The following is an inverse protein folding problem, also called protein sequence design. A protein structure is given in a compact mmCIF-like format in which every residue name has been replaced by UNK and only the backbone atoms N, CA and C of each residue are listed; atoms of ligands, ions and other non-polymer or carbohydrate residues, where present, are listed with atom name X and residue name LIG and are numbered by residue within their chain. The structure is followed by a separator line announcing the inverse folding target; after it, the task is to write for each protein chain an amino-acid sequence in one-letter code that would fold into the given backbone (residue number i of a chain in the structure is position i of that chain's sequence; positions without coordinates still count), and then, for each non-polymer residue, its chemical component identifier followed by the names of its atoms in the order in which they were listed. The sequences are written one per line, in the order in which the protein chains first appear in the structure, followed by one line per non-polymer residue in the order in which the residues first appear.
data_IF_064436112762
#
_entry.id   IF_064436112762
#
_cell.length_a   1.000
_cell.length_b   1.000
_cell.length_c   1.000
_cell.angle_alpha   90.00
_cell.angle_beta   90.00
_cell.angle_gamma   90.00
#
_symmetry.space_group_name_H-M   'P 1'
#
loop_
_entity.id
_entity.type
_entity.pdbx_description
1 polymer ?
#
# COMPACT_ATOMS: atom_id res chain seq x y z
N UNK A 1 2.88 12.44 17.61
CA UNK A 1 1.71 11.10 18.30
C UNK A 1 0.35 12.03 18.39
N UNK A 2 0.23 12.94 18.96
CA UNK A 2 -1.03 13.27 18.95
C UNK A 2 -2.28 13.11 17.42
N UNK A 3 -1.63 13.45 16.83
CA UNK A 3 -2.13 13.40 15.20
C UNK A 3 -2.50 12.10 15.03
N UNK A 4 -1.68 10.65 14.93
CA UNK A 4 -2.24 9.44 15.31
C UNK A 4 -3.15 8.62 16.20
N UNK A 5 -3.05 9.49 17.61
CA UNK A 5 -4.41 9.05 18.10
C UNK A 5 -5.73 9.98 17.80
N UNK A 6 -5.82 10.56 16.79
CA UNK A 6 -6.76 11.70 16.39
C UNK A 6 -7.02 10.69 14.82
N UNK A 7 -6.24 10.24 14.23
CA UNK A 7 -6.35 9.10 12.99
C UNK A 7 -7.02 7.68 13.37
N UNK A 8 -6.50 6.82 14.70
CA UNK A 8 -6.81 5.87 15.25
C UNK A 8 -8.71 6.50 15.71
N UNK A 9 -8.92 6.98 16.68
CA UNK A 9 -9.96 7.60 17.03
C UNK A 9 -10.93 7.58 15.69
N UNK A 10 -10.43 8.32 14.83
CA UNK A 10 -11.57 8.39 13.68
C UNK A 10 -11.67 7.15 12.78
N UNK A 11 -10.78 6.34 12.88
CA UNK A 11 -11.01 5.45 11.84
C UNK A 11 -11.99 4.20 12.76
N UNK A 12 -11.84 3.98 14.19
CA UNK A 12 -12.26 2.89 15.04
C UNK A 12 -13.91 3.82 14.91
N UNK A 13 -14.15 4.82 14.84
CA UNK A 13 -15.59 5.22 15.19
C UNK A 13 -16.37 4.83 13.79
N UNK A 14 -15.70 5.33 12.32
CA UNK A 14 -16.01 4.62 11.38
C UNK A 14 -16.42 3.18 11.48
N UNK A 15 -15.50 2.24 12.17
CA UNK A 15 -15.69 0.67 12.48
C UNK A 15 -16.94 0.36 13.19
N UNK A 16 -17.34 1.43 14.52
CA UNK A 16 -18.41 1.06 14.85
C UNK A 16 -19.80 1.39 14.34
N UNK A 17 -19.86 2.72 13.47
CA UNK A 17 -20.86 2.60 12.71
C UNK A 17 -20.99 1.74 11.85
N UNK A 18 -20.48 1.33 10.97
CA UNK A 18 -19.81 0.21 10.11
C UNK A 18 -20.88 -1.08 10.32
N UNK A 19 -20.96 -1.24 12.01
CA UNK A 19 -21.49 -2.83 12.94
C UNK A 19 -20.69 -4.12 12.30
N UNK A 20 -21.43 -4.47 11.45
CA UNK A 20 -21.27 -6.05 11.18
C UNK A 20 -20.33 -6.00 9.85
N UNK A 21 -20.48 -4.80 9.09
CA UNK A 21 -19.91 -4.37 7.99
C UNK A 21 -18.87 -4.16 7.78
N UNK A 22 -17.18 -4.97 7.07
CA UNK A 22 -15.79 -4.12 7.18
C UNK A 22 -16.12 -2.36 6.87
N UNK A 23 -14.98 -1.92 6.93
CA UNK A 23 -14.62 -0.84 6.79
C UNK A 23 -14.34 -0.94 5.21
N UNK A 24 -15.02 0.41 5.09
CA UNK A 24 -14.88 0.63 3.93
C UNK A 24 -13.45 1.50 3.47
N UNK A 25 -13.11 1.34 1.96
CA UNK A 25 -11.68 1.54 1.42
C UNK A 25 -11.63 3.41 1.33
N UNK A 26 -12.52 3.65 0.84
CA UNK A 26 -13.18 5.37 1.69
C UNK A 26 -13.54 5.53 1.68
N UNK A 27 -13.95 6.83 2.78
CA UNK A 27 -14.84 7.91 3.11
C UNK A 27 -14.70 8.93 2.39
N UNK A 28 -16.16 10.33 2.71
CA UNK A 28 -15.75 11.96 2.67
C UNK A 28 -14.95 12.25 3.39
N UNK A 29 -14.46 12.91 3.28
CA UNK A 29 -13.64 13.81 4.39
C UNK A 29 -14.60 14.21 5.77
N UNK A 30 -15.79 14.05 5.63
CA UNK A 30 -16.65 14.68 6.89
C UNK A 30 -16.82 12.76 7.77
N UNK A 31 -17.18 11.77 6.22
CA UNK A 31 -17.22 10.28 7.04
C UNK A 31 -18.00 9.99 6.81
N UNK A 32 -18.96 10.55 5.40
CA UNK A 32 -19.78 9.44 4.77
C UNK A 32 -19.49 8.52 3.79
N UNK A 33 -19.89 7.38 3.79
CA UNK A 33 -19.78 6.52 3.10
C UNK A 33 -20.04 6.27 2.04
N UNK A 34 -20.93 7.13 1.10
CA UNK A 34 -21.85 6.93 0.07
C UNK A 34 -20.90 7.98 -1.13
N UNK A 35 -20.28 7.37 -1.60
CA UNK A 35 -19.40 7.91 -2.89
C UNK A 35 -19.77 7.21 -4.18
N UNK A 36 -21.12 7.58 -4.61
CA UNK A 36 -21.82 6.83 -5.60
C UNK A 36 -20.99 7.94 -6.82
N UNK A 37 -20.19 7.24 -7.65
CA UNK A 37 -19.36 7.60 -8.67
C UNK A 37 -20.29 8.11 -9.88
N UNK A 38 -20.20 8.96 -10.04
CA UNK A 38 -20.98 10.17 -11.55
C UNK A 38 -20.32 10.81 -12.53
N UNK A 39 -20.35 10.69 -13.65
CA UNK A 39 -19.81 11.67 -14.59
C UNK A 39 -20.34 13.64 -14.79
N UNK A 40 -19.81 14.10 -14.94
CA UNK A 40 -20.48 14.98 -14.79
C UNK A 40 -19.89 15.62 -16.44
N UNK A 41 -20.41 15.54 -16.99
CA UNK A 41 -20.24 15.80 -19.11
C UNK A 41 -20.17 16.98 -19.28
N UNK A 42 -20.59 18.10 -18.31
CA UNK A 42 -21.03 19.26 -18.88
C UNK A 42 -19.60 20.06 -18.27
N UNK A 43 -18.80 19.33 -17.65
CA UNK A 43 -17.51 19.91 -16.62
C UNK A 43 -16.45 19.32 -17.60
N UNK A 44 -15.11 20.22 -17.50
CA UNK A 44 -13.57 19.70 -18.75
C UNK A 44 -12.73 19.91 -17.24
N UNK A 45 -12.13 18.80 -17.12
CA UNK A 45 -10.86 18.47 -16.17
C UNK A 45 -9.56 19.36 -16.15
N UNK A 46 -8.42 19.01 -15.83
CA UNK A 46 -7.52 19.53 -16.14
C UNK A 46 -6.94 19.15 -17.35
N UNK A 47 -6.18 19.82 -18.43
CA UNK A 47 -5.74 19.59 -19.53
C UNK A 47 -7.20 18.97 -20.49
N UNK A 48 -8.38 19.62 -20.13
CA UNK A 48 -9.77 19.21 -20.78
C UNK A 48 -9.83 17.63 -20.60
N UNK A 49 -8.99 17.20 -19.97
CA UNK A 49 -9.62 15.84 -19.34
C UNK A 49 -10.76 15.55 -19.32
N UNK A 50 -10.89 14.21 -19.63
CA UNK A 50 -12.66 13.63 -19.61
C UNK A 50 -13.30 12.42 -19.63
N UNK A 51 -14.06 11.66 -18.68
CA UNK A 51 -14.98 12.35 -18.31
C UNK A 51 -14.76 12.98 -16.47
N UNK A 52 -14.93 14.33 -16.64
CA UNK A 52 -14.71 14.79 -15.32
C UNK A 52 -16.20 13.59 -14.24
N UNK A 53 -15.54 13.16 -12.74
CA UNK A 53 -15.97 12.09 -11.83
C UNK A 53 -16.28 12.84 -10.53
N UNK A 54 -17.58 12.07 -10.37
CA UNK A 54 -17.30 12.96 -8.23
C UNK A 54 -18.09 11.20 -7.77
N UNK A 55 -17.41 11.39 -6.68
CA UNK A 55 -17.53 10.05 -5.65
C UNK A 55 -15.93 9.00 -6.16
N UNK A 56 -16.22 7.98 -5.94
CA UNK A 56 -15.42 6.99 -6.16
C UNK A 56 -15.57 5.80 -6.32
N UNK A 57 -15.34 5.19 -7.65
CA UNK A 57 -15.97 3.65 -7.67
C UNK A 57 -15.84 2.27 -6.59
N UNK A 58 -14.17 3.01 -5.76
CA UNK A 58 -13.64 1.99 -5.15
C UNK A 58 -13.89 1.85 -3.87
N UNK A 59 -15.41 2.73 -3.42
CA UNK A 59 -15.54 2.50 -1.98
C UNK A 59 -16.87 1.55 -1.89
N UNK A 60 -17.13 0.66 -2.90
CA UNK A 60 -17.75 -1.02 -3.03
C UNK A 60 -16.69 -1.75 -3.07
N UNK A 61 -15.76 -1.71 -3.64
CA UNK A 61 -14.77 -2.52 -4.07
C UNK A 61 -14.16 -2.73 -2.67
N UNK A 62 -14.21 -4.59 -2.78
CA UNK A 62 -12.72 -5.37 -1.10
C UNK A 62 -11.59 -4.93 -1.59
N UNK A 63 -10.97 -4.28 -0.94
CA UNK A 63 -9.21 -4.79 -0.58
C UNK A 63 -8.94 -5.14 0.46
N UNK A 64 -7.86 -5.85 0.67
CA UNK A 64 -7.61 -6.69 1.74
C UNK A 64 -6.90 -5.94 2.76
N UNK A 65 -5.62 -5.12 2.13
CA UNK A 65 -4.59 -4.65 2.09
C UNK A 65 -4.70 -3.52 3.43
N UNK A 66 -6.43 -2.91 3.17
CA UNK A 66 -6.77 -1.79 4.15
C UNK A 66 -6.85 -2.06 5.76
N UNK A 67 -6.56 -3.11 5.83
CA UNK A 67 -7.07 -4.23 7.21
C UNK A 67 -5.71 -4.37 8.01
N UNK A 68 -4.88 -4.25 6.98
CA UNK A 68 -3.30 -4.90 7.27
C UNK A 68 -2.90 -3.41 7.36
N UNK A 69 -2.70 -2.45 7.09
CA UNK A 69 -2.23 -1.04 7.28
C UNK A 69 -2.63 -0.65 8.70
N UNK A 70 -4.28 -0.77 8.47
CA UNK A 70 -4.88 -0.19 9.98
C UNK A 70 -4.26 -1.21 11.11
N UNK A 71 -3.94 -2.12 10.80
CA UNK A 71 -3.93 -2.62 12.44
C UNK A 71 -1.95 -2.41 12.41
N UNK A 72 -1.44 -2.36 11.52
CA UNK A 72 0.14 -2.16 11.40
C UNK A 72 0.26 -0.75 11.98
N UNK A 73 -0.64 0.45 11.70
CA UNK A 73 -0.76 1.92 11.79
C UNK A 73 -0.80 1.60 13.64
N UNK A 74 -1.94 0.49 14.10
CA UNK A 74 -2.24 0.54 15.43
C UNK A 74 -0.92 -0.11 16.36
N UNK A 75 -0.25 -0.68 15.81
CA UNK A 75 0.52 -1.73 16.35
C UNK A 75 2.27 -0.68 16.20
N UNK A 76 1.96 0.03 15.63
CA UNK A 76 3.42 1.64 15.73
C UNK A 76 2.94 2.59 16.52
N UNK A 77 1.89 2.86 16.66
CA UNK A 77 1.17 3.55 17.67
C UNK A 77 1.50 2.99 19.72
N UNK A 78 1.21 1.63 19.49
CA UNK A 78 1.15 1.37 20.59
C UNK A 78 2.66 1.34 21.19
N UNK A 79 3.63 0.70 20.16
CA UNK A 79 5.11 1.26 20.56
C UNK A 79 5.96 1.57 20.84
N UNK A 80 5.17 3.19 20.38
CA UNK A 80 5.53 4.74 20.99
C UNK A 80 5.04 5.15 21.97
N UNK A 81 3.50 4.71 22.47
CA UNK A 81 2.67 5.03 23.31
C UNK A 81 1.98 3.39 23.72
N UNK A 82 2.63 2.91 25.03
CA UNK A 82 2.26 1.39 25.26
C UNK A 82 0.71 1.65 25.61
N UNK A 83 0.31 2.72 26.22
CA UNK A 83 -1.07 2.98 27.32
C UNK A 83 -2.07 2.97 26.18
N UNK A 84 -1.95 3.36 24.48
CA UNK A 84 -2.82 3.47 23.90
C UNK A 84 -3.31 2.39 23.55
N UNK A 85 -2.85 0.83 23.73
CA UNK A 85 -2.98 -0.36 23.60
C UNK A 85 -4.61 -0.72 24.23
N UNK A 86 -4.51 -0.65 25.46
CA UNK A 86 -5.86 -0.77 26.26
C UNK A 86 -7.26 0.21 25.27
N UNK A 87 -6.97 1.29 24.66
CA UNK A 87 -8.00 1.83 23.84
C UNK A 87 -8.39 0.87 22.71
N UNK A 88 -6.76 0.98 21.49
CA UNK A 88 -6.91 0.84 20.07
C UNK A 88 -7.46 -0.77 20.30
N UNK A 89 -6.41 -1.33 21.40
CA UNK A 89 -6.63 -2.97 20.57
C UNK A 89 -8.50 -3.80 21.00
N UNK A 90 -8.99 -3.68 21.89
CA UNK A 90 -10.44 -3.86 21.52
C UNK A 90 -11.44 -3.69 20.09
N UNK A 91 -11.44 -2.72 19.68
CA UNK A 91 -11.47 -1.80 18.74
C UNK A 91 -11.07 -2.46 17.94
N UNK A 92 -9.86 -2.59 17.32
CA UNK A 92 -9.48 -3.68 16.55
C UNK A 92 -9.39 -4.78 16.22
N UNK A 93 -9.66 -5.97 16.91
CA UNK A 93 -9.32 -7.16 17.18
C UNK A 93 -10.16 -7.39 16.29
N UNK A 94 -11.62 -7.01 16.04
CA UNK A 94 -12.71 -7.58 14.72
C UNK A 94 -11.91 -7.35 13.64
N UNK A 95 -10.76 -6.73 13.19
CA UNK A 95 -10.33 -6.06 12.09
C UNK A 95 -9.89 -7.64 12.35
N UNK A 96 -8.25 -7.95 12.82
CA UNK A 96 -8.07 -9.51 12.35
C UNK A 96 -9.16 -10.31 12.47
N UNK A 97 -9.90 -10.70 12.71
CA UNK A 97 -10.95 -11.73 12.42
C UNK A 97 -11.58 -11.75 11.24
N UNK A 98 -11.31 -10.32 10.28
CA UNK A 98 -11.78 -10.37 9.33
C UNK A 98 -11.04 -10.47 8.19
N UNK A 99 -9.57 -10.46 8.20
CA UNK A 99 -8.49 -10.78 7.55
C UNK A 99 -8.51 -12.54 7.80
N UNK A 100 -8.18 -13.02 8.98
CA UNK A 100 -8.23 -14.63 9.27
C UNK A 100 -9.58 -15.27 8.72
N UNK A 101 -10.62 -14.38 8.51
CA UNK A 101 -11.87 -15.31 7.47
C UNK A 101 -11.86 -15.11 5.62
N UNK A 102 -10.98 -13.62 5.50
CA UNK A 102 -11.00 -13.57 4.33
C UNK A 102 -10.08 -13.21 3.27
N UNK A 103 -8.90 -13.64 4.14
CA UNK A 103 -7.55 -13.66 3.17
C UNK A 103 -7.41 -14.49 2.40
N UNK A 104 -8.26 -15.31 2.04
CA UNK A 104 -8.68 -16.49 0.83
C UNK A 104 -9.31 -15.93 -0.19
N UNK A 105 -10.34 -14.93 0.04
CA UNK A 105 -10.98 -14.23 -1.15
C UNK A 105 -10.01 -13.35 -1.62
N UNK A 106 -10.41 -13.20 -3.07
CA UNK A 106 -9.57 -12.08 -4.45
C UNK A 106 -9.89 -10.91 -3.91
N UNK A 107 -9.11 -10.00 -4.46
CA UNK A 107 -9.50 -8.78 -4.14
C UNK A 107 -9.03 -7.83 -5.68
N UNK A 108 -9.36 -5.99 -4.84
CA UNK A 108 -9.03 -5.32 -6.34
C UNK A 108 -7.53 -4.50 -6.31
N UNK A 109 -6.50 -5.00 -5.36
CA UNK A 109 -5.17 -4.62 -4.64
C UNK A 109 -5.00 -3.18 -4.22
N UNK A 110 -4.06 -2.55 -3.65
CA UNK A 110 -3.89 -1.42 -3.54
C UNK A 110 -4.23 -0.21 -4.37
N UNK A 111 -4.27 -0.43 -6.05
CA UNK A 111 -4.63 0.62 -6.96
C UNK A 111 -5.83 0.61 -7.60
N UNK A 112 -6.63 -0.14 -6.71
CA UNK A 112 -8.42 -0.19 -7.05
C UNK A 112 -8.67 -0.87 -8.52
N UNK A 113 -7.88 -1.85 -8.92
CA UNK A 113 -7.81 -2.53 -10.70
C UNK A 113 -9.76 -2.54 -10.78
N UNK A 114 -9.44 -1.80 -11.60
CA UNK A 114 -11.09 -2.06 -12.50
C UNK A 114 -11.65 -3.62 -13.34
N UNK A 115 -10.63 -4.37 -13.37
CA UNK A 115 -10.40 -5.82 -13.95
C UNK A 115 -11.17 -6.59 -13.33
N UNK A 116 -10.85 -8.05 -13.39
CA UNK A 116 -10.92 -8.83 -12.76
C UNK A 116 -10.11 -8.74 -10.95
N UNK A 117 -11.00 -9.42 -10.15
CA UNK A 117 -10.52 -9.53 -8.65
C UNK A 117 -9.53 -10.92 -8.77
N UNK A 118 -8.05 -10.62 -8.17
CA UNK A 118 -7.08 -11.31 -8.56
C UNK A 118 -6.85 -11.92 -7.07
N UNK A 119 -6.06 -12.88 -6.54
CA UNK A 119 -4.88 -12.92 -5.21
C UNK A 119 -3.64 -12.03 -5.28
N UNK A 120 -3.86 -10.82 -4.94
CA UNK A 120 -2.32 -9.82 -5.53
C UNK A 120 -1.57 -9.91 -4.26
N UNK A 121 -0.43 -10.36 -4.66
CA UNK A 121 0.82 -10.92 -3.29
C UNK A 121 0.97 -9.55 -2.40
N UNK A 122 0.95 -8.36 -2.84
CA UNK A 122 0.75 -7.24 -1.69
C UNK A 122 -0.42 -7.25 -0.85
N UNK A 123 -1.52 -7.54 -1.24
CA UNK A 123 -2.93 -7.98 -0.38
C UNK A 123 -2.81 -8.49 0.57
N UNK A 124 -2.13 -10.13 0.33
CA UNK A 124 -1.78 -11.07 0.94
C UNK A 124 -0.41 -10.78 1.94
N UNK A 125 0.45 -10.20 1.31
CA UNK A 125 1.33 -9.65 2.40
C UNK A 125 0.81 -9.29 3.43
N UNK A 126 -0.50 -7.78 3.06
CA UNK A 126 -0.51 -6.94 4.14
C UNK A 126 -1.75 -7.44 4.98
N UNK A 127 -2.37 -8.57 4.47
CA UNK A 127 -3.18 -9.61 5.39
C UNK A 127 -2.17 -10.51 6.37
N UNK A 128 -1.15 -10.99 5.77
CA UNK A 128 0.01 -11.43 6.77
C UNK A 128 0.53 -10.29 8.21
N UNK A 129 0.48 -9.17 7.62
CA UNK A 129 0.80 -7.54 8.10
C UNK A 129 -0.06 -7.52 9.37
N UNK A 130 -1.07 -7.50 9.46
CA UNK A 130 -2.36 -7.60 9.98
C UNK A 130 -2.32 -8.76 10.96
N UNK A 131 -2.21 -9.77 10.83
CA UNK A 131 -2.09 -11.08 11.29
C UNK A 131 -1.01 -11.27 12.42
N UNK A 132 0.18 -10.98 11.82
CA UNK A 132 1.14 -10.39 12.76
C UNK A 132 1.20 -9.30 13.63
N UNK A 133 0.96 -8.00 13.52
CA UNK A 133 0.56 -7.02 14.66
C UNK A 133 -0.86 -7.42 15.48
N UNK A 134 -1.52 -7.99 15.10
CA UNK A 134 -2.79 -8.55 15.74
C UNK A 134 -2.23 -9.39 16.99
N UNK A 135 -1.46 -10.27 16.84
CA UNK A 135 -1.03 -11.25 17.86
C UNK A 135 0.23 -10.28 18.75
N UNK A 136 0.83 -9.76 18.07
CA UNK A 136 1.58 -8.64 19.18
C UNK A 136 0.41 -7.67 20.19
N UNK A 137 -0.16 -6.96 19.34
CA UNK A 137 -1.47 -6.45 20.31
C UNK A 137 -1.84 -7.42 21.37
N UNK A 138 -2.27 -8.34 20.82
CA UNK A 138 -3.21 -9.73 21.55
C UNK A 138 -1.97 -9.84 22.84
N UNK A 139 -0.93 -9.99 22.64
CA UNK A 139 0.08 -10.68 23.54
C UNK A 139 0.19 -10.21 24.58
N UNK A 140 0.28 -8.76 24.41
CA UNK A 140 0.12 -7.15 24.95
C UNK A 140 -0.70 -7.24 25.93
N UNK A 141 -1.86 -7.61 25.49
CA UNK A 141 -3.28 -7.61 26.33
C UNK A 141 -3.38 -8.49 27.14
N UNK A 142 -2.70 -9.44 27.51
CA UNK A 142 -2.79 -10.75 28.07
C UNK A 142 -2.83 -11.96 27.64
N UNK A 143 -3.83 -12.18 26.53
CA UNK A 143 -4.28 -12.88 25.68
C UNK A 143 -3.42 -13.82 25.09
N UNK A 144 -2.84 -14.78 25.33
CA UNK A 144 -1.66 -15.99 24.86
C UNK A 144 -2.04 -16.43 23.86
N UNK A 145 -3.27 -16.91 24.28
CA UNK A 145 -4.22 -18.43 22.96
C UNK A 145 -4.54 -17.14 21.56
N UNK A 146 -5.24 -16.40 21.88
CA UNK A 146 -5.45 -15.42 21.10
C UNK A 146 -3.85 -14.93 20.09
N UNK A 147 -3.30 -14.55 20.46
CA UNK A 147 -1.87 -14.36 20.13
C UNK A 147 -1.21 -15.48 19.58
N UNK A 148 -1.51 -17.13 20.08
CA UNK A 148 -1.49 -18.07 18.97
C UNK A 148 -1.78 -18.49 17.96
N UNK A 149 -3.66 -18.09 17.84
CA UNK A 149 -4.39 -18.06 16.53
C UNK A 149 -3.79 -17.12 15.60
N UNK A 150 -3.40 -16.18 15.95
CA UNK A 150 -2.86 -14.92 14.76
C UNK A 150 -1.93 -15.04 14.43
N UNK A 151 -0.85 -15.73 15.25
CA UNK A 151 0.34 -16.28 14.81
C UNK A 151 0.16 -17.55 13.70
N UNK A 152 -0.17 -18.09 13.86
CA UNK A 152 -0.44 -19.65 12.85
C UNK A 152 -1.30 -19.22 11.35
N UNK A 153 -2.59 -18.59 11.88
CA UNK A 153 -3.27 -17.82 10.60
C UNK A 153 -1.91 -17.19 9.97
N UNK A 154 -1.23 -15.75 10.23
CA UNK A 154 -0.03 -15.52 9.76
C UNK A 154 0.86 -16.30 9.40
N UNK A 155 1.60 -17.13 9.75
CA UNK A 155 2.74 -18.34 8.91
C UNK A 155 1.69 -18.91 8.17
N UNK A 156 0.56 -19.14 7.86
CA UNK A 156 -0.43 -20.05 6.91
C UNK A 156 -0.32 -18.91 5.73
N UNK A 157 -0.93 -17.68 5.73
CA UNK A 157 -0.46 -16.82 4.73
C UNK A 157 0.76 -16.74 3.98
N UNK A 158 1.66 -16.71 5.27
CA UNK A 158 3.23 -16.36 5.09
C UNK A 158 3.73 -17.67 4.05
N UNK A 159 3.36 -18.75 3.88
CA UNK A 159 3.40 -20.05 3.44
C UNK A 159 2.60 -20.03 1.92
N UNK A 160 1.30 -19.68 2.17
CA UNK A 160 1.19 -19.31 0.59
C UNK A 160 1.72 -18.08 -0.03
N UNK A 161 1.92 -16.95 0.11
CA UNK A 161 2.62 -15.86 -0.70
C UNK A 161 3.96 -16.39 -0.63
N UNK A 162 4.85 -17.26 -0.55
CA UNK A 162 5.89 -17.81 -0.81
C UNK A 162 5.64 -18.86 -1.46
N UNK A 163 5.04 -20.40 -1.91
CA UNK A 163 4.55 -20.70 -2.59
C UNK A 163 4.13 -20.54 -4.01
N UNK A 164 3.06 -19.30 -4.20
CA UNK A 164 2.15 -19.26 -5.68
C UNK A 164 2.38 -17.86 -6.02
N UNK A 165 3.27 -16.77 -4.21
CA UNK A 165 3.26 -15.36 -4.98
C UNK A 165 5.17 -15.21 -5.49
N UNK A 166 5.65 -15.62 -5.65
CA UNK A 166 7.40 -16.06 -6.47
C UNK A 166 7.41 -16.25 -7.29
N UNK A 167 7.50 -15.86 -8.48
CA UNK A 167 8.15 -16.42 -9.70
C UNK A 167 8.99 -17.62 -9.91
N UNK A 168 8.77 -18.52 -10.29
CA UNK A 168 9.13 -19.87 -10.05
C UNK A 168 10.57 -20.13 -11.23
N UNK A 169 11.02 -19.11 -11.88
CA UNK A 169 12.05 -18.65 -12.24
C UNK A 169 12.51 -17.42 -11.68
N UNK A 170 12.91 -17.29 -10.69
CA UNK A 170 13.76 -16.32 -9.94
C UNK A 170 13.38 -14.95 -9.93
N UNK A 171 12.68 -14.81 -10.73
CA UNK A 171 12.39 -13.11 -10.59
C UNK A 171 11.64 -12.46 -9.80
N UNK A 172 12.06 -12.83 -8.46
CA UNK A 172 11.06 -12.26 -7.45
C UNK A 172 9.49 -12.54 -7.02
N UNK A 173 8.74 -11.25 -6.66
CA UNK A 173 7.66 -11.43 -6.48
C UNK A 173 6.70 -10.53 -7.71
N UNK A 174 5.39 -11.73 -7.76
CA UNK A 174 4.82 -11.35 -9.12
C UNK A 174 3.37 -10.61 -8.56
N UNK A 175 2.93 -9.86 -9.77
CA UNK A 175 1.76 -9.02 -8.90
C UNK A 175 0.66 -9.63 -8.39
N UNK A 176 0.06 -11.26 -8.63
CA UNK A 176 -1.25 -11.39 -8.30
C UNK A 176 -0.41 -13.09 -8.67
N UNK A 177 -0.91 -14.50 -7.54
CA UNK A 177 -0.70 -15.69 -8.16
C UNK A 177 -0.56 -16.00 -9.06
N UNK A 178 1.00 -16.88 -9.63
CA UNK A 178 0.92 -17.13 -10.94
C UNK A 178 0.43 -16.40 -12.01
N UNK A 179 0.53 -15.29 -12.34
CA UNK A 179 0.40 -14.07 -13.31
C UNK A 179 1.41 -13.47 -13.51
N UNK A 180 2.70 -13.86 -13.62
CA UNK A 180 3.99 -14.14 -14.01
C UNK A 180 4.32 -12.15 -14.43
N UNK A 181 3.12 -11.63 -13.75
CA UNK A 181 3.20 -9.67 -13.83
C UNK A 181 4.42 -9.28 -12.72
N UNK A 182 4.89 -8.22 -12.70
CA UNK A 182 5.57 -7.54 -11.80
C UNK A 182 4.89 -6.55 -11.00
N UNK A 183 4.57 -5.76 -10.02
CA UNK A 183 3.85 -4.97 -9.34
C UNK A 183 5.06 -4.14 -8.46
N UNK A 184 4.93 -2.78 -8.44
CA UNK A 184 5.99 -2.31 -7.90
C UNK A 184 5.49 -1.96 -6.27
N UNK A 185 4.46 -2.11 -5.88
CA UNK A 185 3.57 -2.71 -4.51
C UNK A 185 4.41 -3.33 -3.70
N UNK A 186 5.26 -4.31 -4.96
CA UNK A 186 6.05 -5.87 -3.58
C UNK A 186 7.26 -5.26 -3.27
N UNK A 187 7.72 -3.80 -3.39
CA UNK A 187 8.84 -2.79 -3.30
C UNK A 187 8.45 -3.00 -1.43
N UNK A 188 6.80 -2.86 -1.30
CA UNK A 188 7.02 -2.45 0.25
C UNK A 188 7.21 -3.63 1.02
N UNK A 189 7.01 -4.87 0.34
CA UNK A 189 7.03 -6.14 1.49
C UNK A 189 8.71 -6.16 2.36
N UNK A 190 9.22 -5.76 2.21
CA UNK A 190 10.88 -5.62 3.29
C UNK A 190 10.54 -4.41 3.87
N UNK A 191 9.81 -3.31 3.69
CA UNK A 191 9.76 -2.37 4.62
C UNK A 191 8.44 -2.47 5.65
N UNK A 192 7.47 -3.35 5.41
CA UNK A 192 6.58 -4.02 6.34
C UNK A 192 7.29 -5.58 7.21
N UNK A 193 8.15 -5.53 7.09
CA UNK A 193 8.57 -6.87 7.60
C UNK A 193 8.52 -8.45 7.23
N UNK A 194 8.17 -8.67 6.03
CA UNK A 194 7.52 -9.88 5.58
C UNK A 194 8.62 -10.60 5.15
N UNK A 195 9.93 -10.20 4.44
CA UNK A 195 10.81 -10.94 4.71
C UNK A 195 12.37 -9.31 4.28
N UNK A 196 13.59 -10.05 4.75
CA UNK A 196 14.80 -8.91 5.26
C UNK A 196 15.03 -8.20 3.93
N UNK A 197 15.44 -7.13 3.94
CA UNK A 197 16.15 -6.94 2.48
C UNK A 197 17.32 -7.87 1.73
N UNK A 198 18.31 -8.46 2.70
CA UNK A 198 19.40 -9.21 2.06
C UNK A 198 18.48 -10.52 1.34
N UNK A 199 17.13 -10.81 1.35
CA UNK A 199 16.51 -11.82 1.04
C UNK A 199 16.84 -12.02 -0.22
N UNK A 200 17.65 -13.22 -1.35
CA UNK A 200 17.30 -13.24 -2.61
C UNK A 200 15.99 -12.72 -3.65
N UNK A 201 14.95 -13.01 -3.11
CA UNK A 201 13.91 -12.96 -3.89
C UNK A 201 13.49 -11.19 -3.67
N UNK A 202 13.76 -10.89 -2.37
CA UNK A 202 13.70 -9.49 -2.13
C UNK A 202 14.36 -8.41 -3.62
N UNK A 203 15.75 -8.65 -3.30
CA UNK A 203 16.66 -8.36 -4.49
C UNK A 203 16.00 -8.53 -5.72
N UNK A 204 15.35 -9.51 -6.30
CA UNK A 204 14.90 -10.35 -8.10
C UNK A 204 13.71 -9.12 -7.84
N UNK A 205 13.31 -9.15 -6.65
CA UNK A 205 11.91 -7.74 -7.20
C UNK A 205 12.19 -6.64 -7.13
N UNK A 206 13.48 -6.10 -6.59
CA UNK A 206 13.85 -4.79 -6.59
C UNK A 206 14.32 -5.00 -8.20
N UNK A 207 15.24 -5.61 -8.52
CA UNK A 207 16.48 -4.99 -9.83
C UNK A 207 15.20 -5.73 -10.90
N UNK A 208 14.14 -6.33 -10.46
CA UNK A 208 12.62 -6.78 -11.64
C UNK A 208 12.20 -5.06 -12.11
N UNK A 209 11.53 -4.66 -11.00
CA UNK A 209 11.21 -4.08 -10.65
C UNK A 209 11.39 -2.35 -11.64
N UNK A 210 12.95 -2.15 -10.80
CA UNK A 210 14.02 -1.05 -11.70
C UNK A 210 14.20 -1.59 -13.28
N UNK A 211 14.37 -2.71 -13.94
CA UNK A 211 14.44 -3.04 -15.25
C UNK A 211 12.98 -3.22 -15.79
N UNK A 212 11.77 -3.32 -15.55
CA UNK A 212 10.42 -3.47 -15.86
C UNK A 212 9.42 -2.25 -15.88
N UNK A 213 9.85 -1.67 -15.19
CA UNK A 213 8.84 -0.31 -14.69
C UNK A 213 9.38 0.63 -14.41
N UNK A 214 10.87 1.03 -14.59
CA UNK A 214 11.20 2.27 -14.69
C UNK A 214 11.25 2.81 -15.95
N UNK A 215 10.92 4.20 -15.89
CA UNK A 215 11.18 5.11 -16.76
C UNK A 215 12.52 5.94 -16.82
N UNK A 216 14.17 6.06 -16.45
CA UNK A 216 14.49 7.09 -15.98
C UNK A 216 14.42 6.98 -14.61
N UNK A 217 14.39 7.99 -13.74
CA UNK A 217 14.40 7.61 -12.71
C UNK A 217 12.85 7.56 -11.68
N UNK A 218 11.76 7.50 -13.11
CA UNK A 218 10.10 7.17 -12.51
C UNK A 218 9.92 5.63 -12.54
N UNK A 219 9.21 5.43 -11.96
CA UNK A 219 8.17 4.29 -12.43
C UNK A 219 6.69 3.77 -12.15
N UNK A 220 6.48 3.21 -12.88
CA UNK A 220 4.83 2.77 -12.64
C UNK A 220 4.43 1.59 -12.48
N UNK A 221 3.46 1.79 -11.64
CA UNK A 221 3.10 0.73 -10.55
C UNK A 221 2.83 -0.68 -11.62
N UNK A 222 2.48 -0.51 -12.67
CA UNK A 222 2.83 -2.46 -13.17
C UNK A 222 2.32 -1.75 -14.58
N UNK A 223 2.43 -2.96 -15.56
CA UNK A 223 2.20 -3.27 -16.80
C UNK A 223 0.80 -3.89 -17.40
N UNK A 224 0.30 -3.45 -18.08
CA UNK A 224 -1.12 -4.43 -18.51
C UNK A 224 -2.61 -3.65 -18.00
N UNK A 225 -3.06 -3.71 -19.10
CA UNK A 225 -4.66 -3.24 -18.77
C UNK A 225 -5.62 -3.27 -17.79
N UNK A 226 -5.56 -2.32 -16.94
CA UNK A 226 -6.39 -2.38 -15.38
C UNK A 226 -7.33 -1.84 -15.66
N UNK A 227 -8.70 -1.72 -16.65
CA UNK A 227 -9.92 -1.28 -16.95
C UNK A 227 -10.21 0.13 -17.18
N UNK A 228 -8.68 1.21 -17.45
CA UNK A 228 -8.91 2.26 -17.56
C UNK A 228 -7.89 2.74 -18.81
N UNK A 229 -8.75 3.61 -19.81
CA UNK A 229 -8.71 4.08 -20.55
C UNK A 229 -7.71 5.23 -20.94
N UNK A 230 -6.40 5.13 -21.71
CA UNK A 230 -5.14 6.08 -21.95
C UNK A 230 -4.34 6.03 -21.00
N UNK A 231 -3.04 6.16 -21.40
CA UNK A 231 -2.07 6.00 -21.21
C UNK A 231 -1.70 6.65 -19.42
N UNK A 232 -1.23 6.01 -18.45
CA UNK A 232 -0.95 6.42 -17.11
C UNK A 232 0.64 7.22 -16.77
N UNK A 233 0.43 8.42 -16.33
CA UNK A 233 1.79 8.64 -15.43
C UNK A 233 2.59 7.66 -14.56
N UNK A 234 3.82 8.09 -14.61
CA UNK A 234 4.51 7.40 -13.62
C UNK A 234 4.00 7.59 -12.12
N UNK A 235 3.80 6.54 -10.83
CA UNK A 235 3.83 6.89 -10.02
C UNK A 235 5.16 7.27 -9.12
N UNK A 236 4.77 8.67 -8.37
CA UNK A 236 6.16 8.97 -7.41
C UNK A 236 6.24 8.44 -6.47
N UNK A 237 5.48 7.82 -5.55
CA UNK A 237 5.69 6.77 -4.36
C UNK A 237 6.59 5.44 -5.03
N UNK A 238 5.96 5.18 -6.13
CA UNK A 238 6.94 3.77 -6.55
C UNK A 238 8.17 4.22 -6.78
N UNK A 239 8.73 5.35 -7.58
CA UNK A 239 9.80 6.28 -7.68
C UNK A 239 10.76 5.84 -6.39
N UNK A 240 10.19 6.37 -4.96
CA UNK A 240 10.74 6.58 -4.40
C UNK A 240 10.90 4.99 -2.98
N UNK A 241 10.19 4.59 -3.85
CA UNK A 241 10.11 3.00 -2.87
C UNK A 241 11.30 2.17 -3.34
N UNK A 242 11.68 2.40 -5.09
CA UNK A 242 12.27 2.27 -5.63
C UNK A 242 14.41 2.43 -4.70
N UNK A 243 14.05 3.69 -4.61
CA UNK A 243 15.41 4.48 -4.20
C UNK A 243 15.36 3.84 -2.79
N UNK A 244 14.37 3.54 -2.13
CA UNK A 244 14.54 2.68 -0.77
C UNK A 244 15.37 1.44 -1.04
N UNK A 245 14.53 0.59 -1.40
CA UNK A 245 14.93 -0.59 -1.96
C UNK A 245 16.65 -0.50 -2.41
N UNK A 246 16.80 0.16 -3.31
CA UNK A 246 18.11 -0.09 -3.69
C UNK A 246 19.12 0.54 -2.84
N UNK A 247 19.00 1.53 -1.73
CA UNK A 247 19.61 2.01 -0.94
C UNK A 247 19.56 0.71 0.57
N UNK A 248 18.69 0.15 0.74
CA UNK A 248 18.45 -0.95 1.58
C UNK A 248 19.27 -1.86 1.09
N UNK A 249 19.64 -2.34 -0.05
CA UNK A 249 20.49 -3.70 -0.80
C UNK A 249 21.42 -3.04 -1.11
N UNK A 250 22.31 -2.03 -0.43
CA UNK A 250 23.07 -1.57 -0.74
C UNK A 250 23.93 -0.58 -2.19
N UNK A 251 22.72 -0.79 -2.81
CA UNK A 251 23.13 0.24 -4.51
C UNK A 251 23.03 1.55 -4.18
N UNK A 252 23.56 2.08 -3.37
CA UNK A 252 23.48 3.87 -2.42
C UNK A 252 23.54 4.57 -3.93
N UNK A 253 24.56 4.21 -4.86
CA UNK A 253 24.87 5.60 -6.02
C UNK A 253 23.76 5.17 -6.80
N UNK A 254 23.14 4.88 -7.41
CA UNK A 254 22.16 4.19 -8.21
C UNK A 254 20.96 4.58 -7.17
N UNK A 255 20.56 4.52 -6.10
CA UNK A 255 19.73 4.96 -5.11
C UNK A 255 19.79 6.92 -5.19
N UNK A 256 20.80 7.38 -5.09
CA UNK A 256 21.10 8.64 -5.06
C UNK A 256 20.71 9.26 -6.34
N UNK A 257 21.38 8.59 -7.37
CA UNK A 257 20.90 9.45 -9.08
C UNK A 257 19.37 9.49 -9.16
N UNK A 258 18.78 8.14 -8.97
CA UNK A 258 17.63 8.23 -9.16
C UNK A 258 16.72 9.41 -8.06
N UNK A 259 17.07 9.27 -6.76
CA UNK A 259 16.49 10.20 -5.63
C UNK A 259 16.84 11.42 -6.87
N UNK A 260 17.82 12.01 -6.99
CA UNK A 260 18.03 13.69 -7.41
C UNK A 260 17.02 13.51 -8.89
N UNK A 261 16.96 12.47 -9.70
CA UNK A 261 15.64 12.48 -10.79
C UNK A 261 14.72 12.96 -10.09
N UNK A 262 14.16 12.37 -9.59
CA UNK A 262 12.77 12.16 -8.62
C UNK A 262 12.18 13.72 -8.24
N UNK A 263 13.64 14.07 -7.26
CA UNK A 263 13.16 15.42 -6.79
C UNK A 263 12.81 16.62 -7.77
N UNK A 264 13.69 16.66 -8.86
CA UNK A 264 13.17 17.44 -10.11
C UNK A 264 11.39 17.91 -10.59
N UNK A 265 10.62 16.58 -9.95
CA UNK A 265 9.15 16.74 -10.17
C UNK A 265 8.32 17.23 -8.95
N UNK A 266 9.14 17.40 -7.94
CA UNK A 266 8.18 18.43 -7.08
C UNK A 266 7.98 19.80 -7.65
N UNK A 267 6.89 20.67 -7.36
CA UNK A 267 6.40 22.05 -7.45
C UNK A 267 7.24 22.53 -6.80
N UNK A 268 6.79 24.05 -7.13
CA UNK A 268 7.89 25.49 -6.69
C UNK A 268 7.77 25.59 -4.97
N UNK A 269 6.48 24.57 -4.61
CA UNK A 269 6.38 24.77 -3.16
C UNK A 269 7.01 23.39 -2.23
N UNK A 270 7.76 22.97 -3.12
CA UNK A 270 8.72 21.33 -2.99
C UNK A 270 7.75 20.45 -2.55
N UNK A 271 6.96 20.36 -3.02
CA UNK A 271 5.44 19.22 -2.95
C UNK A 271 5.22 18.18 -3.85
N UNK A 272 5.02 17.21 -3.75
CA UNK A 272 5.07 16.53 -5.10
C UNK A 272 3.19 16.04 -5.56
N UNK A 273 3.36 15.85 -6.39
CA UNK A 273 1.67 15.04 -6.89
C UNK A 273 1.99 13.47 -6.77
N UNK A 274 0.79 12.53 -6.94
CA UNK A 274 0.22 11.12 -7.46
C UNK A 274 1.37 10.65 -8.22
N UNK A 275 1.15 11.23 -9.54
CA UNK A 275 2.03 11.23 -10.77
C UNK A 275 2.63 12.20 -11.18
N UNK A 276 3.43 11.98 -12.10
CA UNK A 276 4.32 12.27 -13.32
C UNK A 276 4.35 12.03 -14.48
N UNK A 277 3.59 12.97 -15.69
CA UNK A 277 4.50 12.55 -17.09
C UNK A 277 5.96 12.47 -17.22
N UNK A 278 6.64 11.80 -17.42
CA UNK A 278 8.31 12.18 -18.00
C UNK A 278 8.12 12.88 -19.39
N UNK A 279 7.22 12.67 -20.29
CA UNK A 279 7.41 12.79 -21.48
C UNK A 279 7.32 14.39 -21.64
N UNK A 280 5.76 15.03 -20.82
CA UNK A 280 5.43 16.53 -21.13
C UNK A 280 5.90 17.27 -19.73
N UNK A 281 6.64 16.36 -18.60
CA UNK A 281 7.10 16.92 -17.64
C UNK A 281 6.10 17.65 -16.78
N UNK A 282 5.16 17.21 -16.59
CA UNK A 282 3.59 17.48 -15.98
C UNK A 282 3.35 17.06 -14.65
N UNK A 283 2.94 17.68 -13.59
CA UNK A 283 2.64 16.45 -12.25
C UNK A 283 1.10 15.84 -13.10
N UNK A 284 0.39 15.07 -12.78
CA UNK A 284 -0.77 14.53 -12.84
C UNK A 284 -1.15 13.56 -11.30
N UNK A 285 -2.60 13.26 -11.37
CA UNK A 285 -3.21 12.68 -10.46
C UNK A 285 -3.61 14.15 -9.08
N UNK A 286 -3.34 13.51 -7.73
CA UNK A 286 -3.94 14.55 -6.55
C UNK A 286 -2.55 14.80 -6.28
N UNK A 287 -2.75 16.72 -5.81
CA UNK A 287 -1.39 17.38 -5.51
C UNK A 287 -2.27 18.00 -4.48
N UNK A 288 -1.40 18.19 -3.56
CA UNK A 288 -0.08 17.57 -2.97
C UNK A 288 -0.66 15.94 -2.80
N UNK A 289 0.06 14.60 -2.70
CA UNK A 289 -0.20 13.76 -2.51
C UNK A 289 0.61 13.35 -1.22
N UNK A 290 -0.25 13.24 0.12
CA UNK A 290 0.51 12.77 1.12
C UNK A 290 1.69 11.50 1.17
N UNK A 291 0.83 10.26 0.39
CA UNK A 291 1.69 9.09 -0.07
C UNK A 291 3.19 9.16 -0.24
N UNK A 292 3.13 10.05 -1.68
CA UNK A 292 4.42 10.48 -1.93
C UNK A 292 5.31 10.97 -1.46
N UNK A 293 4.99 12.46 -0.39
CA UNK A 293 5.79 12.74 0.59
C UNK A 293 6.41 11.54 1.09
N UNK A 294 5.44 10.49 2.31
CA UNK A 294 5.95 9.62 2.73
C UNK A 294 7.19 8.81 2.65
N UNK A 295 6.68 8.76 1.17
CA UNK A 295 7.89 7.83 0.30
C UNK A 295 8.96 8.52 0.57
N UNK A 296 8.95 9.46 -0.20
CA UNK A 296 10.09 10.81 0.16
C UNK A 296 10.96 10.68 1.10
N UNK A 297 10.45 10.97 2.53
CA UNK A 297 10.81 10.55 3.65
C UNK A 297 11.49 9.38 4.04
N UNK A 298 11.28 8.21 3.54
CA UNK A 298 11.58 6.95 3.54
C UNK A 298 12.92 6.96 2.81
N UNK A 299 12.54 6.84 1.80
CA UNK A 299 13.66 7.07 0.61
C UNK A 299 14.85 7.71 1.07
N UNK A 300 14.68 9.64 1.18
CA UNK A 300 16.11 10.07 2.26
C UNK A 300 16.34 9.12 3.54
N UNK A 301 15.82 9.07 4.41
CA UNK A 301 16.18 8.28 5.51
C UNK A 301 16.84 6.68 5.10
N UNK A 302 16.62 6.44 4.32
CA UNK A 302 17.49 4.82 4.18
C UNK A 302 18.54 4.85 3.55
N UNK A 303 19.19 6.51 2.50
CA UNK A 303 20.64 6.81 2.16
C UNK A 303 21.15 6.99 3.27
N UNK A 304 20.88 8.00 4.06
CA UNK A 304 21.46 9.01 4.97
C UNK A 304 21.97 8.17 6.24
N UNK A 305 21.35 7.23 6.25
CA UNK A 305 21.76 5.56 7.38
C UNK A 305 20.66 5.78 8.62
#
# INVERSE_FOLDING_TARGET
IEEAHAYLRWITARLRESGPRPLRVLYAAHGDPDLTERSLPHLRGFLNSRPVRIGNGAATQFQLDIFGELLDAAALLVRVDPEARAEVWPELAPVAEIIERRWAVPDRSIWEIRGARAHYVHSKVMAWVGLDRAAVLCRGSGDTDGARRWDHAAETIRREVLSRGVDPHGGGFEQAFGNGRIDAANLRIPMVGFLPFDDPRIRATIERVERELSHGPFVYRYRGDDGLDGPEGSFLPCGFWLVHGLARIGAKDRARERLEGLTAAAGPLGLFSEEYDPAARIPLGNFPQALTHVAYLRAREALDG
#
